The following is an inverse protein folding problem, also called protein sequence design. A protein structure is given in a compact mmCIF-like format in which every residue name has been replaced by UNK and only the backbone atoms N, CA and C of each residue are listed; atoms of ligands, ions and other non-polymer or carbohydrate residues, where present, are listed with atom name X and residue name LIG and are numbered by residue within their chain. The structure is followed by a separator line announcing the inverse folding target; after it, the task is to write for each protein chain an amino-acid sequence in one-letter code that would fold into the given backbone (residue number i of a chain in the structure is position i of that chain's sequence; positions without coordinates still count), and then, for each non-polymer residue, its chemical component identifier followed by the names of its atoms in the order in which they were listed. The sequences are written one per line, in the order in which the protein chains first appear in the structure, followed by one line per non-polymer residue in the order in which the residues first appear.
data_IF_322533649476
#
_entry.id   IF_322533649476
#
_cell.length_a   1.000
_cell.length_b   1.000
_cell.length_c   1.000
_cell.angle_alpha   90.00
_cell.angle_beta   90.00
_cell.angle_gamma   90.00
#
_symmetry.space_group_name_H-M   'P 1'
#
loop_
_entity.id
_entity.type
_entity.pdbx_description
1 polymer ?
#
# COMPACT_ATOMS: atom_id res chain seq x y z
N UNK A 1 1.64 -5.17 -28.96
CA UNK A 1 1.60 -4.99 -27.80
C UNK A 1 2.16 -4.12 -26.67
N UNK A 2 1.39 -3.25 -26.99
CA UNK A 2 1.30 -2.36 -25.42
C UNK A 2 0.28 -3.24 -24.27
N UNK A 3 -0.31 -3.94 -24.79
CA UNK A 3 -1.37 -4.29 -23.50
C UNK A 3 -0.53 -5.27 -22.55
N UNK A 4 0.84 -6.50 -22.67
CA UNK A 4 0.82 -6.71 -21.70
C UNK A 4 1.48 -6.01 -20.19
N UNK A 5 2.00 -4.97 -20.78
CA UNK A 5 2.59 -4.21 -19.57
C UNK A 5 1.72 -3.16 -18.91
N UNK A 6 0.30 -2.79 -20.05
CA UNK A 6 -0.55 -2.72 -18.40
C UNK A 6 -1.51 -3.03 -17.95
N UNK A 7 -1.55 -4.76 -18.13
CA UNK A 7 -1.88 -5.21 -17.43
C UNK A 7 -1.02 -5.82 -16.37
N UNK A 8 0.17 -5.72 -15.92
CA UNK A 8 0.78 -5.88 -15.02
C UNK A 8 0.94 -4.58 -13.82
N UNK A 9 0.48 -3.35 -14.77
CA UNK A 9 0.41 -2.23 -13.61
C UNK A 9 -0.98 -2.32 -12.97
N UNK A 10 -1.70 -2.61 -14.02
CA UNK A 10 -3.72 -2.98 -13.26
C UNK A 10 -3.44 -3.70 -12.06
N UNK A 11 -2.82 -5.23 -12.46
CA UNK A 11 -2.56 -5.96 -11.18
C UNK A 11 -2.13 -5.47 -10.03
N UNK A 12 -0.39 -4.17 -10.61
CA UNK A 12 -0.25 -3.81 -9.19
C UNK A 12 -0.79 -2.82 -8.29
N UNK A 13 -1.64 -1.90 -9.46
CA UNK A 13 -3.01 -1.20 -8.67
C UNK A 13 -3.64 -2.06 -7.60
N UNK A 14 -4.04 -2.98 -8.36
CA UNK A 14 -5.56 -3.69 -7.32
C UNK A 14 -4.56 -4.40 -6.52
N UNK A 15 -3.65 -4.97 -6.42
CA UNK A 15 -2.94 -5.44 -5.16
C UNK A 15 -3.28 -4.50 -4.33
N UNK A 16 -2.52 -3.12 -4.60
CA UNK A 16 -2.14 -1.83 -3.47
C UNK A 16 -3.03 -1.84 -2.75
N UNK A 17 -4.33 -1.61 -3.50
CA UNK A 17 -6.01 -1.53 -2.77
C UNK A 17 -6.31 -2.73 -1.94
N UNK A 18 -6.09 -3.89 -2.25
CA UNK A 18 -6.44 -4.78 -1.85
C UNK A 18 -5.51 -4.85 -0.06
N UNK A 19 -4.20 -4.10 -0.68
CA UNK A 19 -3.08 -4.60 0.85
C UNK A 19 -3.82 -3.00 1.64
N UNK A 20 -4.31 -2.39 0.98
CA UNK A 20 -4.20 -0.69 1.86
C UNK A 20 -6.08 -1.40 2.59
N UNK A 21 -7.16 -2.43 1.92
CA UNK A 21 -8.15 -2.68 2.75
C UNK A 21 -7.82 -3.69 3.77
N UNK A 22 -6.47 -4.48 3.76
CA UNK A 22 -6.38 -5.77 4.65
C UNK A 22 -5.75 -4.77 5.82
N UNK A 23 -5.05 -3.90 5.31
CA UNK A 23 -4.16 -3.60 6.53
C UNK A 23 -5.34 -2.56 7.61
N UNK A 24 -6.37 -1.93 6.55
CA UNK A 24 -7.25 -1.34 7.44
C UNK A 24 -8.06 -2.06 7.70
N UNK A 25 -8.27 -3.17 7.81
CA UNK A 25 -9.52 -4.29 8.68
C UNK A 25 -8.40 -4.58 9.34
N UNK A 26 -7.01 -4.98 9.45
CA UNK A 26 -6.22 -5.56 10.38
C UNK A 26 -6.37 -4.24 11.45
N UNK A 27 -6.55 -2.99 11.43
CA UNK A 27 -6.29 -2.00 12.23
C UNK A 27 -7.88 -1.50 13.49
N UNK A 28 -8.56 -1.59 12.21
CA UNK A 28 -10.58 -1.61 12.31
C UNK A 28 -10.92 -2.59 13.89
N UNK A 29 -10.04 -3.80 13.77
CA UNK A 29 -9.99 -4.58 14.54
C UNK A 29 -9.13 -4.45 16.06
N UNK A 30 -7.86 -4.08 15.53
CA UNK A 30 -7.28 -3.97 16.68
C UNK A 30 -8.04 -2.96 17.61
N UNK A 31 -8.43 -1.61 17.08
CA UNK A 31 -9.23 -0.28 17.52
C UNK A 31 -10.50 -1.24 18.39
N UNK A 32 -11.44 -1.68 17.88
CA UNK A 32 -12.35 -2.67 18.59
C UNK A 32 -11.92 -3.39 19.56
N UNK A 33 -11.31 -4.16 19.57
CA UNK A 33 -10.33 -4.69 20.77
C UNK A 33 -10.22 -3.56 22.25
N UNK A 34 -9.35 -2.79 21.55
CA UNK A 34 -9.22 -1.90 22.47
C UNK A 34 -10.26 -1.15 22.97
N UNK A 35 -11.52 -1.09 22.39
CA UNK A 35 -12.41 -0.53 23.14
C UNK A 35 -13.67 -1.13 23.78
N UNK A 36 -13.33 -2.70 23.77
CA UNK A 36 -13.94 -3.75 24.36
C UNK A 36 -13.62 -4.88 23.90
N UNK A 37 -12.82 -5.23 25.17
CA UNK A 37 -11.82 -6.40 24.96
C UNK A 37 -12.98 -7.63 24.74
N UNK A 38 -13.15 -8.86 24.35
CA UNK A 38 -14.19 -10.36 23.81
C UNK A 38 -14.99 -9.60 22.89
N UNK A 39 -15.19 -8.86 22.13
CA UNK A 39 -16.63 -8.61 21.02
C UNK A 39 -16.32 -10.16 19.92
N UNK A 40 -17.31 -10.54 19.83
CA UNK A 40 -17.45 -11.58 18.93
C UNK A 40 -17.50 -11.03 17.44
N UNK A 41 -16.13 -11.85 16.49
CA UNK A 41 -16.00 -11.22 15.36
C UNK A 41 -16.92 -10.95 14.69
N UNK A 42 -18.22 -11.42 14.87
CA UNK A 42 -19.62 -11.13 13.95
C UNK A 42 -20.17 -10.00 14.09
N UNK A 43 -20.18 -9.22 15.29
CA UNK A 43 -20.55 -7.83 15.52
C UNK A 43 -19.84 -6.89 15.36
N UNK A 44 -18.20 -7.28 14.82
CA UNK A 44 -17.25 -6.43 14.18
C UNK A 44 -17.57 -6.11 12.78
N UNK A 45 -18.14 -7.42 12.10
CA UNK A 45 -17.99 -7.40 11.03
C UNK A 45 -19.69 -6.79 10.44
N UNK A 46 -20.14 -7.33 10.99
CA UNK A 46 -21.64 -5.76 10.87
C UNK A 46 -21.76 -4.54 11.08
N UNK A 47 -20.50 -3.84 11.70
CA UNK A 47 -20.56 -2.75 12.08
C UNK A 47 -20.37 -1.81 10.69
N UNK A 48 -21.88 -0.41 10.69
CA UNK A 48 -21.34 -0.01 9.34
C UNK A 48 -20.14 0.85 9.21
N UNK A 49 -19.82 1.45 10.20
CA UNK A 49 -18.45 2.20 10.54
C UNK A 49 -17.09 1.36 9.18
N UNK A 50 -17.18 -0.26 9.59
CA UNK A 50 -16.14 -0.69 9.18
C UNK A 50 -16.03 -0.56 7.42
N UNK A 51 -17.54 -0.99 6.83
CA UNK A 51 -17.46 -0.54 5.56
C UNK A 51 -16.96 0.76 5.20
N UNK A 52 -17.33 1.80 6.01
CA UNK A 52 -17.15 3.32 5.29
C UNK A 52 -15.77 3.37 5.37
N UNK A 53 -15.05 2.82 6.44
CA UNK A 53 -13.97 2.84 6.38
C UNK A 53 -12.98 2.25 5.35
N UNK A 54 -13.62 0.74 5.36
CA UNK A 54 -12.79 0.28 3.72
C UNK A 54 -12.72 1.27 2.41
N UNK A 55 -13.91 1.74 2.37
CA UNK A 55 -14.21 2.76 0.81
C UNK A 55 -13.54 3.65 1.38
N UNK A 56 -13.44 4.60 2.51
CA UNK A 56 -12.67 5.91 2.27
C UNK A 56 -11.16 5.46 2.51
N UNK A 57 -10.73 4.77 2.69
CA UNK A 57 -9.61 4.09 2.84
C UNK A 57 -8.75 3.50 1.52
N UNK A 58 -9.73 3.29 0.70
CA UNK A 58 -9.60 2.45 -1.12
C UNK A 58 -9.29 3.64 -1.45
N UNK A 59 -10.25 4.63 -1.24
CA UNK A 59 -10.42 5.98 -2.05
C UNK A 59 -8.65 7.18 -1.61
N UNK A 60 -8.95 7.02 -0.10
CA UNK A 60 -7.64 7.74 -0.52
C UNK A 60 -6.35 7.53 -0.74
N UNK A 61 -6.03 5.99 -0.36
CA UNK A 61 -4.77 5.54 -1.10
C UNK A 61 -4.67 5.25 -2.41
N UNK A 62 -5.90 4.98 -3.18
CA UNK A 62 -6.16 5.32 -4.77
C UNK A 62 -5.42 6.60 -5.51
N UNK A 63 -5.76 7.78 -4.51
CA UNK A 63 -5.28 9.32 -4.86
C UNK A 63 -4.30 9.06 -4.76
N UNK A 64 -3.36 8.70 -3.38
CA UNK A 64 -2.06 9.44 -3.31
C UNK A 64 -1.26 8.23 -4.34
N UNK A 65 -1.37 7.09 -4.28
CA UNK A 65 -0.47 6.39 -5.36
C UNK A 65 -0.78 7.16 -6.57
N UNK A 66 -2.44 7.33 -7.56
CA UNK A 66 -2.15 7.99 -8.24
C UNK A 66 -1.48 9.43 -8.78
N UNK A 67 -1.18 9.99 -7.76
CA UNK A 67 -0.77 11.63 -7.99
C UNK A 67 1.18 11.51 -7.30
N UNK A 68 1.19 10.23 -6.42
CA UNK A 68 2.65 9.93 -6.73
C UNK A 68 3.63 9.10 -7.22
N UNK A 69 2.55 7.92 -7.66
CA UNK A 69 3.00 7.15 -8.49
C UNK A 69 3.29 7.47 -9.56
N UNK A 70 4.48 7.94 -10.12
CA UNK A 70 5.11 7.87 -11.14
C UNK A 70 4.78 6.49 -12.05
N UNK A 71 4.21 5.88 -12.64
CA UNK A 71 4.40 4.62 -12.64
C UNK A 71 5.38 4.19 -14.35
N UNK A 72 5.45 5.69 -14.73
CA UNK A 72 6.66 5.53 -16.10
C UNK A 72 7.81 4.81 -16.29
N UNK A 73 8.57 4.51 -15.12
CA UNK A 73 9.85 3.90 -15.22
C UNK A 73 10.02 2.53 -14.30
N UNK A 74 9.13 1.57 -13.90
CA UNK A 74 9.42 0.67 -12.92
C UNK A 74 10.56 -0.15 -12.65
N UNK A 75 10.93 -0.26 -14.07
CA UNK A 75 11.99 -1.06 -13.98
C UNK A 75 14.01 -0.37 -14.14
N UNK A 76 13.63 0.85 -13.87
CA UNK A 76 14.91 1.67 -13.46
C UNK A 76 14.95 1.93 -12.35
N UNK A 77 14.08 1.87 -11.44
CA UNK A 77 14.16 1.68 -9.57
C UNK A 77 15.01 1.02 -9.02
N UNK A 78 16.03 1.25 -8.40
CA UNK A 78 16.36 0.34 -7.23
C UNK A 78 14.94 -0.43 -6.44
N UNK A 79 15.26 -1.83 -5.73
CA UNK A 79 14.07 -2.34 -4.68
C UNK A 79 14.41 -1.68 -3.64
N UNK A 80 15.27 -0.95 -3.09
CA UNK A 80 15.61 0.25 -2.26
C UNK A 80 14.86 1.41 -2.58
N UNK A 81 14.85 1.90 -3.63
CA UNK A 81 14.39 2.93 -4.19
C UNK A 81 12.64 3.23 -3.71
N UNK A 82 12.12 1.82 -4.53
CA UNK A 82 10.46 1.45 -3.83
C UNK A 82 10.32 1.33 -2.93
N UNK A 83 11.70 0.51 -1.65
CA UNK A 83 10.71 0.64 -0.51
C UNK A 83 10.61 1.95 0.36
N UNK A 84 11.60 2.70 0.30
CA UNK A 84 11.66 3.72 0.57
C UNK A 84 10.74 4.83 -0.09
N UNK A 85 10.35 4.79 -0.97
CA UNK A 85 9.11 5.87 -1.76
C UNK A 85 8.35 5.42 -0.92
N UNK A 86 7.73 3.76 -0.76
CA UNK A 86 7.11 3.16 -0.03
C UNK A 86 6.56 3.42 1.31
N UNK A 87 7.79 3.73 2.14
CA UNK A 87 7.45 4.45 3.37
C UNK A 87 7.26 5.74 3.99
N UNK A 88 7.78 6.64 2.94
CA UNK A 88 7.36 7.74 2.57
C UNK A 88 6.29 7.82 2.59
N UNK A 89 5.56 7.24 1.69
CA UNK A 89 4.28 7.53 1.23
C UNK A 89 3.35 6.81 2.51
N UNK A 90 3.67 5.82 2.94
CA UNK A 90 3.03 5.25 4.00
C UNK A 90 2.90 6.06 5.07
N UNK A 91 3.82 6.49 5.45
CA UNK A 91 4.23 7.68 6.57
C UNK A 91 3.14 8.51 6.59
N UNK A 92 3.30 9.25 5.67
CA UNK A 92 2.51 10.58 5.47
C UNK A 92 1.17 10.20 5.45
N UNK A 93 0.62 8.91 4.20
CA UNK A 93 -1.00 8.85 4.11
C UNK A 93 -1.19 8.69 5.67
N UNK A 94 -0.48 7.45 6.63
CA UNK A 94 -0.95 7.02 7.75
C UNK A 94 -1.15 8.41 8.69
N UNK A 95 -0.17 9.52 8.67
CA UNK A 95 -0.37 10.60 9.23
C UNK A 95 -1.92 11.88 8.57
N UNK A 96 -1.95 11.54 7.78
CA UNK A 96 -3.19 11.84 7.24
C UNK A 96 -4.47 11.44 7.76
N UNK A 97 -4.30 9.97 8.07
CA UNK A 97 -5.57 9.18 8.31
C UNK A 97 -5.39 9.50 9.29
N UNK A 98 -4.62 9.62 10.21
CA UNK A 98 -4.89 9.71 11.82
C UNK A 98 -5.45 11.08 12.29
N UNK A 99 -5.41 12.23 11.50
CA UNK A 99 -6.33 13.29 11.77
C UNK A 99 -7.36 13.09 11.77
N UNK A 100 -8.29 12.21 10.25
CA UNK A 100 -9.67 11.74 10.09
C UNK A 100 -10.11 11.00 11.30
N UNK A 101 -9.21 9.82 11.36
CA UNK A 101 -9.53 9.28 12.72
C UNK A 101 -9.74 10.21 13.99
N UNK A 102 -8.68 10.46 14.14
CA UNK A 102 -8.67 11.45 15.79
C UNK A 102 -10.06 12.19 15.36
N UNK A 103 -10.53 12.80 14.90
CA UNK A 103 -11.86 13.66 14.44
C UNK A 103 -13.17 13.13 15.14
N UNK A 104 -13.04 11.57 14.72
CA UNK A 104 -14.58 10.82 14.97
C UNK A 104 -14.47 10.31 16.26
N UNK A 105 -13.10 10.26 16.86
CA UNK A 105 -13.31 9.11 17.67
C UNK A 105 -13.21 9.49 19.33
N UNK A 106 -13.65 8.89 20.15
CA UNK A 106 -13.80 8.77 21.68
C UNK A 106 -12.42 7.84 22.05
N UNK A 107 -11.58 7.21 21.35
CA UNK A 107 -11.09 6.29 21.51
C UNK A 107 -9.62 7.05 22.16
N UNK A 108 -9.51 8.38 22.19
CA UNK A 108 -8.58 8.96 22.77
C UNK A 108 -8.28 8.54 24.40
N UNK A 109 -9.59 8.36 24.96
CA UNK A 109 -9.58 7.75 26.08
C UNK A 109 -8.57 6.40 26.81
N UNK A 110 -8.62 5.87 26.00
CA UNK A 110 -8.15 4.53 25.95
C UNK A 110 -6.81 4.26 25.81
N UNK A 111 -6.29 4.94 24.88
CA UNK A 111 -4.81 5.21 24.07
C UNK A 111 -4.42 6.03 23.60
N UNK A 112 -2.94 6.48 23.11
CA UNK A 112 -2.31 7.49 23.12
C UNK A 112 -2.93 7.86 21.35
N UNK A 113 -2.10 8.48 21.20
CA UNK A 113 -2.56 9.21 19.82
C UNK A 113 -1.33 8.56 18.65
N UNK A 114 0.48 8.48 19.02
CA UNK A 114 1.15 7.83 18.69
C UNK A 114 1.31 6.48 18.86
N UNK A 115 0.19 5.65 19.80
CA UNK A 115 0.52 4.27 19.57
C UNK A 115 -0.67 4.20 18.22
N UNK A 116 -1.79 4.84 18.33
CA UNK A 116 -2.84 4.61 16.96
C UNK A 116 -1.85 4.49 15.87
N UNK A 117 -1.05 5.46 15.69
CA UNK A 117 -0.33 6.25 14.73
C UNK A 117 0.80 4.73 14.30
N UNK A 118 1.44 4.56 15.35
CA UNK A 118 2.15 3.22 15.06
C UNK A 118 1.80 2.10 14.69
N UNK A 119 0.66 2.00 15.05
CA UNK A 119 0.50 0.68 14.30
C UNK A 119 -0.43 0.73 12.99
N UNK A 120 -1.11 1.62 12.86
CA UNK A 120 -1.74 2.17 11.13
C UNK A 120 -0.69 1.94 10.98
N UNK A 121 0.39 3.18 11.05
CA UNK A 121 1.62 2.93 10.01
C UNK A 121 2.18 1.31 9.86
N UNK A 122 2.40 0.82 10.86
CA UNK A 122 2.74 -0.81 10.76
C UNK A 122 2.17 -1.70 10.35
N UNK A 123 0.77 -1.79 10.21
CA UNK A 123 0.39 -2.46 9.35
C UNK A 123 -0.27 -1.97 7.81
N UNK A 124 -0.06 -1.21 7.68
CA UNK A 124 -0.24 -0.41 6.24
C UNK A 124 1.29 -0.56 5.78
N UNK A 125 2.33 -0.13 6.17
CA UNK A 125 3.56 -0.34 5.45
C UNK A 125 4.03 -1.86 5.59
N UNK A 126 3.88 -2.79 6.43
CA UNK A 126 4.07 -4.19 6.10
C UNK A 126 3.29 -4.89 4.76
N UNK A 127 2.03 -4.64 5.10
CA UNK A 127 1.34 -5.08 4.11
C UNK A 127 1.81 -4.72 2.28
N UNK A 128 1.57 -3.56 2.67
CA UNK A 128 2.32 -2.88 1.05
C UNK A 128 3.00 -3.09 1.29
N UNK A 129 4.46 -3.43 1.78
CA UNK A 129 6.22 -3.10 1.27
C UNK A 129 5.97 -4.59 1.07
N UNK A 130 5.46 -5.74 1.69
CA UNK A 130 5.55 -7.41 1.46
C UNK A 130 4.88 -7.69 -0.23
N UNK A 131 3.83 -7.14 0.38
CA UNK A 131 3.18 -7.43 -1.65
C UNK A 131 3.69 -6.98 -2.93
N UNK A 132 4.16 -5.07 -2.41
CA UNK A 132 5.02 -4.86 -3.59
C UNK A 132 6.36 -5.42 -3.70
N UNK A 133 6.83 -6.12 -2.78
CA UNK A 133 8.35 -6.75 -3.12
C UNK A 133 7.85 -7.88 -3.40
N UNK A 134 7.07 -8.39 -3.09
CA UNK A 134 6.51 -10.22 -4.11
C UNK A 134 6.23 -10.02 -5.55
N UNK A 135 5.25 -8.76 -5.75
CA UNK A 135 5.30 -8.33 -7.00
C UNK A 135 6.41 -8.09 -7.86
N UNK A 136 7.30 -7.21 -7.59
CA UNK A 136 8.67 -7.01 -8.04
C UNK A 136 9.50 -8.30 -8.06
N UNK A 137 9.13 -8.92 -7.38
CA UNK A 137 10.48 -10.03 -7.44
C UNK A 137 9.86 -10.65 -8.47
N UNK A 138 8.50 -11.46 -8.72
CA UNK A 138 7.69 -12.03 -10.03
C UNK A 138 8.07 -11.37 -11.48
N UNK A 139 7.76 -9.93 -11.02
CA UNK A 139 8.41 -9.23 -12.82
C UNK A 139 9.24 -9.36 -12.99
N UNK A 140 10.52 -9.50 -11.87
CA UNK A 140 11.66 -9.60 -11.99
C UNK A 140 12.22 -11.11 -12.79
N UNK A 141 11.42 -12.10 -12.00
CA UNK A 141 11.90 -13.51 -12.67
C UNK A 141 11.32 -13.54 -13.82
N UNK A 142 10.16 -13.08 -14.51
CA UNK A 142 9.72 -13.60 -15.58
C UNK A 142 10.17 -12.36 -16.64
N UNK A 143 10.88 -11.08 -16.62
CA UNK A 143 12.01 -10.50 -17.14
C UNK A 143 13.09 -11.78 -17.68
N UNK A 144 13.52 -12.12 -16.31
CA UNK A 144 14.88 -12.85 -16.84
C UNK A 144 14.37 -14.01 -17.90
N UNK A 145 13.35 -14.47 -17.48
CA UNK A 145 12.63 -15.27 -18.19
C UNK A 145 12.54 -15.51 -19.86
N UNK A 146 12.15 -13.69 -19.99
CA UNK A 146 12.37 -13.96 -21.00
C UNK A 146 10.45 -13.68 -21.66
N UNK A 147 9.69 -14.11 -20.76
CA UNK A 147 8.50 -13.76 -21.20
C UNK A 147 7.52 -12.28 -21.32
N UNK A 148 8.27 -11.50 -20.87
CA UNK A 148 7.72 -9.91 -21.13
C UNK A 148 9.15 -9.14 -21.65
N UNK A 149 8.86 -9.06 -23.33
CA UNK A 149 10.30 -8.05 -23.56
C UNK A 149 10.22 -6.71 -23.98
N UNK A 150 11.06 -5.87 -23.20
CA UNK A 150 10.62 -4.39 -23.74
C UNK A 150 11.87 -4.13 -24.74
N UNK A 151 11.41 -3.11 -25.51
CA UNK A 151 12.05 -2.28 -26.38
C UNK A 151 13.82 -1.38 -26.05
N UNK A 152 14.54 -2.22 -25.39
CA UNK A 152 15.74 -1.41 -24.50
C UNK A 152 16.58 -0.99 -26.20
N UNK A 153 16.98 0.05 -26.39
CA UNK A 153 17.60 0.76 -27.32
C UNK A 153 19.03 0.61 -26.49
N UNK A 154 19.95 -0.21 -26.61
CA UNK A 154 20.93 -0.41 -26.34
C UNK A 154 22.10 0.83 -27.10
N UNK A 155 22.26 2.19 -26.52
CA UNK A 155 23.63 2.44 -26.49
C UNK A 155 24.60 2.24 -26.31
N UNK A 156 25.55 1.83 -27.45
CA UNK A 156 27.03 1.21 -27.15
C UNK A 156 27.95 2.88 -26.85
N UNK A 157 28.35 2.80 -25.59
CA UNK A 157 29.57 4.34 -25.92
C UNK A 157 30.34 3.44 -26.41
N UNK A 158 31.18 4.01 -27.47
CA UNK A 158 31.73 3.40 -28.13
C UNK A 158 33.24 4.39 -27.74
N UNK A 159 33.98 4.38 -26.57
CA UNK A 159 34.80 4.93 -26.15
C UNK A 159 36.27 4.71 -26.97
N UNK A 160 36.20 4.83 -28.43
CA UNK A 160 37.90 4.39 -29.00
C UNK A 160 39.09 5.09 -28.05
N UNK A 161 39.92 4.25 -28.03
CA UNK A 161 41.13 4.74 -28.00
C UNK A 161 41.76 5.74 -26.70
#
# INVERSE_FOLDING_TARGET
MQARGRLGTIVYRVADIVAANLAWFCFFIYRKNLESPGIKFKTILDDQKLYFGLISISIFWFVIYSVFDKYKDIYRYSRLDTLKRTFYLSFLGSLFLLFTVIIDDSVLMYTSFLNLFAHLFFYHFTITALTRMVILTMASKRLKKGLVKYNTLIIGGDTNA
#
